data_IF_792152302592
#
_entry.id   IF_792152302592
#
_cell.length_a   1.000
_cell.length_b   1.000
_cell.length_c   1.000
_cell.angle_alpha   90.00
_cell.angle_beta   90.00
_cell.angle_gamma   90.00
#
_symmetry.space_group_name_H-M   'P 1'
#
loop_
_entity.id
_entity.type
_entity.pdbx_description
1 polymer ?
#
# COMPACT_ATOMS: atom_id res chain seq x y z
N UNK A 1 -3.07 6.94 -14.49
CA UNK A 1 -2.44 5.85 -14.04
C UNK A 1 -3.41 4.37 -14.01
N UNK A 2 -3.46 3.47 -15.39
CA UNK A 2 -4.35 2.28 -14.70
C UNK A 2 -4.10 1.47 -14.00
N UNK A 3 -5.65 0.83 -13.59
CA UNK A 3 -5.45 -0.16 -12.00
C UNK A 3 -4.66 -1.44 -12.51
N UNK A 4 -4.21 -2.05 -11.09
CA UNK A 4 -3.49 -3.36 -11.25
C UNK A 4 -4.68 -4.59 -11.87
N UNK A 5 -6.20 -4.29 -11.82
CA UNK A 5 -6.70 -5.31 -12.59
C UNK A 5 -6.96 -5.95 -13.34
N UNK A 6 -7.26 -7.42 -13.76
CA UNK A 6 -7.05 -8.40 -15.44
C UNK A 6 -7.78 -7.17 -16.09
N UNK A 7 -7.07 -6.79 -17.07
CA UNK A 7 -7.29 -6.20 -18.17
C UNK A 7 -7.99 -7.60 -18.99
N UNK A 8 -9.45 -6.76 -19.61
CA UNK A 8 -10.08 -7.89 -20.73
C UNK A 8 -8.74 -7.90 -21.65
N UNK A 9 -9.09 -9.26 -22.20
CA UNK A 9 -8.68 -8.98 -24.35
C UNK A 9 -8.51 -7.57 -24.95
N UNK A 10 -7.81 -6.92 -25.14
CA UNK A 10 -7.85 -5.76 -25.89
C UNK A 10 -8.49 -5.83 -27.01
N UNK A 11 -8.58 -6.85 -28.16
CA UNK A 11 -9.77 -7.26 -28.80
C UNK A 11 -11.31 -7.02 -28.88
N UNK A 12 -11.62 -7.59 -27.53
CA UNK A 12 -12.53 -7.74 -26.69
C UNK A 12 -13.19 -6.75 -26.73
N UNK A 13 -12.31 -6.10 -25.74
CA UNK A 13 -12.60 -4.83 -24.79
C UNK A 13 -13.35 -3.60 -25.73
N UNK A 14 -12.19 -3.49 -26.96
CA UNK A 14 -12.10 -2.33 -28.01
C UNK A 14 -13.19 -2.62 -28.96
N UNK A 15 -14.30 -3.96 -29.35
CA UNK A 15 -14.48 -4.86 -30.04
C UNK A 15 -13.90 -4.49 -31.47
N UNK A 16 -12.79 -4.51 -31.14
CA UNK A 16 -11.59 -4.45 -32.98
C UNK A 16 -11.48 -6.26 -33.06
N UNK A 17 -11.29 -5.96 -34.34
CA UNK A 17 -10.99 -7.34 -35.43
C UNK A 17 -9.57 -7.71 -35.62
N UNK A 18 -9.38 -8.68 -34.74
CA UNK A 18 -7.80 -9.66 -34.58
C UNK A 18 -7.24 -9.58 -35.71
N UNK A 19 -7.67 -9.40 -37.16
CA UNK A 19 -7.32 -10.03 -38.26
C UNK A 19 -6.60 -8.89 -38.86
N UNK A 20 -7.43 -7.82 -38.62
CA UNK A 20 -7.03 -6.56 -39.32
C UNK A 20 -5.64 -6.23 -38.82
N UNK A 21 -5.03 -5.06 -40.03
CA UNK A 21 -3.77 -4.40 -39.80
C UNK A 21 -3.32 -3.73 -38.65
N UNK A 22 -2.05 -3.57 -38.08
CA UNK A 22 -2.03 -2.41 -36.85
C UNK A 22 -2.61 -0.64 -37.44
N UNK A 23 -2.12 -0.75 -38.97
CA UNK A 23 -3.03 0.83 -39.46
C UNK A 23 -4.28 0.79 -39.29
N UNK A 24 -5.06 -0.44 -39.64
CA UNK A 24 -6.62 -0.54 -39.26
C UNK A 24 -6.99 -0.21 -38.10
N UNK A 25 -6.02 -1.25 -37.70
CA UNK A 25 -6.45 -1.11 -36.15
C UNK A 25 -6.26 0.32 -35.07
N UNK A 26 -5.89 1.52 -35.81
CA UNK A 26 -5.10 2.60 -35.38
C UNK A 26 -6.09 3.06 -35.70
N UNK A 27 -6.86 3.32 -37.30
CA UNK A 27 -8.09 3.90 -37.39
C UNK A 27 -9.59 3.55 -36.27
N UNK A 28 -9.46 2.29 -36.48
CA UNK A 28 -10.60 2.12 -35.37
C UNK A 28 -10.30 2.67 -33.77
N UNK A 29 -9.11 2.69 -33.56
CA UNK A 29 -8.91 2.98 -32.05
C UNK A 29 -9.11 4.56 -31.84
N UNK A 30 -8.45 5.30 -33.07
CA UNK A 30 -8.86 6.60 -33.17
C UNK A 30 -10.04 7.18 -33.21
N UNK A 31 -10.97 6.52 -34.05
CA UNK A 31 -12.47 6.70 -34.24
C UNK A 31 -12.98 6.63 -32.97
N UNK A 32 -12.37 5.67 -32.24
CA UNK A 32 -13.38 4.90 -30.90
C UNK A 32 -12.88 6.48 -29.76
N UNK A 33 -11.58 6.40 -29.92
CA UNK A 33 -10.98 7.71 -29.34
C UNK A 33 -11.78 9.21 -29.33
N UNK A 34 -11.99 9.58 -30.93
CA UNK A 34 -12.66 10.59 -31.14
C UNK A 34 -14.49 10.22 -30.54
N UNK A 35 -15.14 9.31 -30.56
CA UNK A 35 -16.15 9.02 -29.99
C UNK A 35 -16.14 8.90 -28.61
N UNK A 36 -15.28 8.96 -27.57
CA UNK A 36 -15.18 8.79 -26.34
C UNK A 36 -15.62 11.07 -26.10
N UNK A 37 -14.46 11.21 -26.77
CA UNK A 37 -14.31 12.95 -26.65
C UNK A 37 -15.35 13.83 -27.37
N UNK A 38 -16.63 12.89 -28.00
CA UNK A 38 -17.56 13.47 -28.71
C UNK A 38 -18.72 13.40 -27.55
N UNK A 39 -18.63 12.25 -26.75
CA UNK A 39 -19.20 11.98 -25.18
C UNK A 39 -19.13 13.28 -24.43
N UNK A 40 -17.93 13.87 -24.13
CA UNK A 40 -17.77 14.89 -23.49
C UNK A 40 -16.19 13.65 -22.13
N UNK A 41 -16.09 12.69 -22.16
CA UNK A 41 -14.82 12.20 -21.85
C UNK A 41 -13.87 12.82 -21.66
N UNK A 42 -13.40 13.44 -20.08
CA UNK A 42 -12.22 14.61 -20.12
C UNK A 42 -10.82 13.13 -20.29
N UNK A 43 -9.81 13.71 -21.29
CA UNK A 43 -8.25 13.10 -21.63
C UNK A 43 -7.83 12.53 -20.48
N UNK A 44 -8.02 12.82 -18.70
CA UNK A 44 -7.44 11.98 -17.96
C UNK A 44 -8.72 11.24 -17.34
N UNK A 45 -10.27 10.26 -18.15
CA UNK A 45 -11.23 9.81 -17.90
C UNK A 45 -10.35 7.98 -18.07
N UNK A 46 -10.30 7.04 -17.31
CA UNK A 46 -10.19 5.85 -17.38
C UNK A 46 -10.49 5.24 -18.62
N UNK A 47 -11.25 5.77 -19.24
CA UNK A 47 -12.04 5.12 -20.64
C UNK A 47 -10.95 5.60 -21.77
N UNK A 48 -10.47 6.48 -21.60
CA UNK A 48 -9.41 7.09 -22.69
C UNK A 48 -7.78 6.90 -22.22
N UNK A 49 -7.72 6.59 -20.95
CA UNK A 49 -6.40 6.25 -20.71
C UNK A 49 -6.71 4.65 -21.19
N UNK A 50 -7.34 3.94 -21.11
CA UNK A 50 -6.72 2.32 -21.26
C UNK A 50 -7.11 2.74 -23.06
N UNK A 51 -8.17 3.16 -23.96
CA UNK A 51 -7.53 3.34 -25.07
C UNK A 51 -6.08 3.94 -25.71
N UNK A 52 -5.77 4.57 -24.89
CA UNK A 52 -4.46 5.09 -25.41
C UNK A 52 -3.12 4.01 -25.18
N UNK A 53 -3.32 3.20 -23.50
CA UNK A 53 -2.55 2.13 -23.99
C UNK A 53 -2.77 1.03 -24.85
N UNK A 54 -4.01 0.84 -25.41
CA UNK A 54 -4.66 -0.15 -26.55
C UNK A 54 -3.76 0.44 -27.83
N UNK A 55 -4.08 1.46 -27.83
CA UNK A 55 -3.13 2.40 -29.32
C UNK A 55 -1.73 2.13 -29.03
N UNK A 56 -1.24 2.14 -28.05
CA UNK A 56 0.40 2.47 -27.99
C UNK A 56 1.04 0.78 -28.54
N UNK A 57 -0.32 -0.03 -27.75
CA UNK A 57 -0.01 -1.92 -28.25
C UNK A 57 0.18 -2.20 -30.03
N UNK A 58 -1.44 -2.10 -29.74
CA UNK A 58 -1.69 -2.62 -31.20
C UNK A 58 -1.32 -2.22 -32.37
N UNK A 59 -1.15 -0.66 -32.20
CA UNK A 59 -0.49 0.06 -33.36
C UNK A 59 0.61 -0.22 -34.06
N UNK A 60 1.37 -0.53 -32.72
CA UNK A 60 2.72 -0.99 -33.94
C UNK A 60 2.87 -2.01 -33.69
N UNK A 61 3.49 -3.02 -35.04
CA UNK A 61 3.34 -4.40 -35.29
C UNK A 61 3.93 -5.41 -34.37
N UNK A 62 5.18 -4.99 -34.21
CA UNK A 62 6.11 -5.76 -33.03
C UNK A 62 5.69 -5.42 -31.57
N UNK A 63 5.13 -4.33 -31.49
CA UNK A 63 4.46 -4.58 -30.13
C UNK A 63 3.19 -5.62 -29.56
N UNK A 64 2.42 -5.58 -31.07
CA UNK A 64 1.39 -6.60 -31.21
C UNK A 64 1.36 -7.87 -31.22
N UNK A 65 2.17 -8.00 -32.13
CA UNK A 65 2.95 -9.36 -32.05
C UNK A 65 3.30 -10.19 -30.48
N UNK A 66 3.78 -9.31 -29.64
CA UNK A 66 4.35 -9.76 -28.53
C UNK A 66 2.91 -10.39 -27.55
N UNK A 67 2.13 -8.86 -27.64
CA UNK A 67 0.96 -8.89 -27.20
C UNK A 67 0.37 -10.10 -27.54
N UNK A 68 -0.01 -10.58 -28.57
CA UNK A 68 -0.52 -11.36 -29.05
C UNK A 68 -0.23 -13.17 -28.77
N UNK A 69 1.24 -12.94 -28.68
CA UNK A 69 1.62 -13.90 -28.02
C UNK A 69 1.31 -14.43 -26.29
N UNK A 70 1.17 -13.53 -26.15
CA UNK A 70 1.17 -13.43 -24.58
C UNK A 70 -0.46 -13.82 -24.07
N UNK A 71 -1.44 -13.23 -24.51
CA UNK A 71 -3.10 -13.99 -25.07
C UNK A 71 -3.12 -15.83 -25.87
N UNK A 72 -1.85 -16.09 -27.06
CA UNK A 72 -2.25 -17.23 -27.05
C UNK A 72 -1.59 -18.05 -25.81
N UNK A 73 -0.67 -17.38 -24.96
CA UNK A 73 -0.13 -17.96 -23.92
C UNK A 73 -1.27 -18.67 -22.64
N UNK A 74 -2.19 -17.47 -22.88
CA UNK A 74 -3.10 -17.97 -21.74
C UNK A 74 -2.60 -16.84 -20.53
N UNK A 75 -1.92 -15.88 -21.21
CA UNK A 75 -1.50 -15.11 -19.52
C UNK A 75 -2.50 -13.91 -19.63
N UNK A 76 -2.39 -14.34 -17.89
CA UNK A 76 -3.81 -13.09 -17.26
C UNK A 76 -2.83 -11.77 -17.25
N UNK A 77 -3.00 -11.40 -18.18
CA UNK A 77 -2.70 -9.15 -18.16
C UNK A 77 -3.17 -8.21 -17.30
N UNK A 78 -2.47 -7.55 -16.54
CA UNK A 78 -3.44 -6.56 -16.12
C UNK A 78 -3.26 -5.36 -16.42
N UNK A 79 -4.20 -4.18 -16.40
CA UNK A 79 -4.09 -2.94 -17.04
C UNK A 79 -2.57 -2.23 -16.50
N UNK A 80 -1.99 -2.39 -15.52
CA UNK A 80 -0.86 -1.55 -15.16
C UNK A 80 0.16 -2.54 -16.29
N UNK A 81 0.67 -3.58 -16.12
CA UNK A 81 1.55 -4.54 -17.20
C UNK A 81 1.38 -3.93 -18.58
N UNK A 82 0.21 -3.85 -19.18
CA UNK A 82 0.18 -2.96 -20.26
C UNK A 82 0.56 -1.82 -20.75
N UNK A 83 0.22 -0.87 -19.53
CA UNK A 83 1.25 0.55 -19.57
C UNK A 83 2.21 0.09 -19.62
N UNK A 84 2.84 -0.39 -18.24
CA UNK A 84 4.12 -0.49 -18.27
C UNK A 84 5.07 -0.95 -19.79
N UNK A 85 4.17 -1.89 -20.43
CA UNK A 85 4.69 -2.37 -21.72
C UNK A 85 4.59 -1.53 -23.03
N UNK A 86 3.42 -0.69 -23.26
CA UNK A 86 3.28 -0.13 -23.82
C UNK A 86 4.12 1.33 -24.26
N UNK A 87 4.67 1.75 -22.63
CA UNK A 87 6.20 2.76 -22.11
C UNK A 87 6.91 2.26 -22.73
N UNK A 88 7.59 1.16 -22.25
CA UNK A 88 8.58 0.62 -22.05
C UNK A 88 9.24 -0.53 -23.40
N UNK A 89 8.31 -0.73 -23.99
CA UNK A 89 8.43 -1.86 -25.06
C UNK A 89 9.10 -3.29 -24.95
N UNK A 90 8.93 -3.71 -23.50
CA UNK A 90 9.39 -4.76 -23.23
C UNK A 90 8.20 -5.51 -22.05
N UNK A 91 8.09 -6.64 -22.23
CA UNK A 91 7.42 -7.51 -21.25
C UNK A 91 8.48 -7.59 -19.80
N UNK A 92 8.22 -6.81 -18.93
CA UNK A 92 9.09 -6.75 -17.44
C UNK A 92 9.21 -9.00 -17.44
N UNK A 93 10.56 -9.61 -17.33
CA UNK A 93 10.30 -10.18 -16.97
C UNK A 93 9.77 -10.69 -15.55
N UNK A 94 8.32 -10.86 -15.26
CA UNK A 94 7.12 -11.06 -14.57
C UNK A 94 7.57 -9.73 -13.87
N UNK A 95 6.13 -8.95 -13.60
CA UNK A 95 5.80 -8.78 -12.53
C UNK A 95 5.42 -9.21 -11.31
N UNK A 96 5.77 -10.66 -11.30
CA UNK A 96 6.20 -11.78 -10.02
C UNK A 96 7.23 -12.59 -10.31
N UNK A 97 8.81 -12.00 -10.59
CA UNK A 97 9.83 -12.55 -10.40
C UNK A 97 10.37 -11.14 -9.94
N UNK A 98 10.46 -10.97 -8.42
CA UNK A 98 11.82 -10.33 -8.07
C UNK A 98 12.96 -9.63 -8.33
N UNK A 99 12.68 -8.99 -9.24
CA UNK A 99 14.37 -8.43 -9.72
C UNK A 99 15.26 -8.16 -8.53
N UNK A 100 16.24 -9.18 -8.87
CA UNK A 100 17.08 -9.52 -8.06
C UNK A 100 18.37 -8.42 -8.11
N UNK A 101 18.28 -7.23 -7.07
CA UNK A 101 18.82 -6.07 -7.22
C UNK A 101 20.15 -6.76 -5.66
N UNK A 102 21.65 -6.16 -6.33
CA UNK A 102 22.38 -6.92 -5.41
C UNK A 102 22.65 -6.98 -3.97
N UNK A 103 22.16 -7.90 -3.24
CA UNK A 103 21.64 -8.86 -2.41
C UNK A 103 21.22 -7.21 -1.21
N UNK A 104 19.57 -6.88 -1.74
CA UNK A 104 18.97 -6.04 -1.10
C UNK A 104 18.27 -6.26 0.16
N UNK A 105 18.80 -7.09 0.98
CA UNK A 105 18.59 -7.67 2.14
C UNK A 105 17.02 -7.31 2.28
N UNK A 106 16.65 -8.57 1.38
CA UNK A 106 15.13 -9.15 0.88
C UNK A 106 14.67 -9.23 2.41
N UNK A 107 14.16 -8.78 3.04
CA UNK A 107 13.97 -8.85 4.71
C UNK A 107 12.17 -8.83 4.24
N UNK A 108 11.46 -10.27 3.90
CA UNK A 108 10.01 -10.53 3.92
C UNK A 108 9.36 -9.80 4.77
N UNK A 109 8.60 -8.56 3.90
CA UNK A 109 7.76 -7.86 4.48
C UNK A 109 6.29 -8.58 5.50
N UNK A 110 6.26 -8.08 6.22
CA UNK A 110 4.98 -8.75 7.37
C UNK A 110 3.91 -8.58 6.64
N UNK A 111 2.37 -9.85 6.42
CA UNK A 111 1.70 -10.34 5.92
C UNK A 111 0.64 -9.21 6.77
N UNK A 112 -0.60 -8.40 5.93
CA UNK A 112 -1.43 -8.29 6.60
C UNK A 112 -2.06 -8.82 8.12
N UNK A 113 -1.98 -10.11 8.03
CA UNK A 113 -2.63 -11.14 9.36
C UNK A 113 -1.63 -10.90 10.25
N UNK A 114 -0.26 -11.33 10.10
CA UNK A 114 0.80 -11.36 11.29
C UNK A 114 0.94 -9.47 11.78
N UNK A 115 0.75 -8.66 10.89
CA UNK A 115 0.60 -7.24 11.38
C UNK A 115 -0.24 -6.64 12.38
N UNK A 116 -1.84 -6.98 12.42
CA UNK A 116 -2.91 -7.37 13.33
C UNK A 116 -2.26 -8.10 14.52
N UNK A 117 -2.62 -9.31 14.59
CA UNK A 117 -1.67 -9.64 15.36
C UNK A 117 -0.64 -9.18 16.24
N UNK A 118 0.36 -8.99 15.34
CA UNK A 118 1.49 -8.17 16.65
C UNK A 118 0.89 -7.03 17.04
N UNK A 119 -0.32 -5.92 16.55
CA UNK A 119 -0.19 -4.98 16.59
C UNK A 119 -1.97 -5.24 17.90
N UNK A 120 -1.91 -6.48 18.00
CA UNK A 120 -2.66 -6.91 19.19
C UNK A 120 -2.32 -7.83 20.40
N UNK A 121 -0.53 -8.20 20.34
CA UNK A 121 -0.56 -8.30 20.91
C UNK A 121 0.36 -7.48 21.92
N UNK A 122 0.97 -6.40 21.21
CA UNK A 122 1.40 -4.89 21.54
C UNK A 122 0.74 -4.33 22.37
N UNK A 123 -0.80 -4.40 22.06
CA UNK A 123 -1.74 -3.51 22.62
C UNK A 123 -1.89 -3.79 24.13
N UNK A 124 -1.71 -5.22 24.19
CA UNK A 124 -2.24 -5.52 25.66
C UNK A 124 -1.00 -5.59 26.49
N UNK A 125 0.46 -5.76 26.05
CA UNK A 125 1.90 -4.80 26.69
C UNK A 125 1.41 -4.01 27.11
N UNK A 126 1.82 -3.17 26.24
CA UNK A 126 1.29 -1.27 26.13
C UNK A 126 0.02 -1.45 27.92
N UNK A 127 -1.24 -1.95 27.69
CA UNK A 127 -1.83 -1.57 28.74
C UNK A 127 -1.64 -2.60 29.84
N UNK A 128 -0.69 -3.63 30.25
CA UNK A 128 -0.28 -4.57 31.06
C UNK A 128 1.19 -3.02 31.76
N UNK A 129 1.70 -2.42 31.04
CA UNK A 129 2.92 -1.28 31.13
C UNK A 129 1.99 0.14 31.84
N UNK A 130 0.95 0.25 30.87
CA UNK A 130 0.23 1.41 31.35
C UNK A 130 -0.77 1.04 33.33
N UNK A 131 -1.28 -0.13 33.41
CA UNK A 131 -1.77 -0.69 34.12
C UNK A 131 -0.86 -0.56 35.30
N UNK A 132 0.30 -1.17 35.59
CA UNK A 132 1.53 -0.74 36.42
C UNK A 132 1.81 0.55 36.61
N UNK A 133 1.67 1.27 35.97
CA UNK A 133 2.54 2.54 35.97
C UNK A 133 0.98 3.78 36.88
N UNK A 134 -0.37 3.21 36.39
CA UNK A 134 -1.34 3.81 37.10
C UNK A 134 -1.21 2.84 38.43
N UNK A 135 -1.50 1.68 38.62
CA UNK A 135 -1.88 1.07 39.88
C UNK A 135 -1.02 1.67 41.08
N UNK A 136 0.89 1.73 40.41
CA UNK A 136 1.39 2.43 41.65
C UNK A 136 1.34 4.32 41.55
N UNK A 137 1.01 5.12 40.94
CA UNK A 137 0.98 6.09 41.04
C UNK A 137 -0.21 6.58 41.43
N UNK A 138 -1.34 6.32 41.63
CA UNK A 138 -2.91 6.60 41.88
C UNK A 138 -3.59 5.74 42.91
N UNK A 139 -3.47 6.04 44.12
CA UNK A 139 -4.28 5.56 45.47
C UNK A 139 -5.79 5.14 45.36
N UNK A 140 -6.44 6.49 44.59
CA UNK A 140 -7.77 6.66 44.26
C UNK A 140 -8.33 7.26 43.02
N UNK A 141 -8.46 6.09 42.01
CA UNK A 141 -8.23 5.82 40.23
C UNK A 141 -9.75 6.78 40.37
N UNK A 142 -10.96 6.70 41.14
CA UNK A 142 -12.68 7.25 40.82
C UNK A 142 -12.23 8.85 40.81
N UNK A 143 -11.42 9.49 41.61
CA UNK A 143 -11.13 10.86 41.74
C UNK A 143 -10.53 11.61 40.66
N UNK A 144 -10.38 10.90 39.85
CA UNK A 144 -9.06 11.17 39.16
C UNK A 144 -9.16 10.70 37.38
N UNK A 145 -10.40 10.18 37.11
CA UNK A 145 -10.43 9.76 35.89
C UNK A 145 -10.09 9.95 34.59
N UNK A 146 -10.04 11.66 34.58
CA UNK A 146 -10.03 12.17 33.28
C UNK A 146 -8.23 11.89 33.02
N UNK A 147 -7.91 12.38 34.28
CA UNK A 147 -6.15 12.16 34.21
C UNK A 147 -5.35 10.72 34.30
N UNK A 148 -6.28 10.21 34.49
CA UNK A 148 -5.74 8.50 34.13
C UNK A 148 -5.83 8.56 32.83
N UNK A 149 -6.62 8.51 32.40
CA UNK A 149 -7.42 8.53 30.66
C UNK A 149 -6.18 9.37 29.85
N UNK A 150 -5.71 10.29 30.41
CA UNK A 150 -4.53 11.08 29.93
C UNK A 150 -3.57 10.78 30.20
N UNK A 151 -3.02 10.44 31.09
CA UNK A 151 -1.78 9.83 31.36
C UNK A 151 -1.57 8.72 30.96
N UNK A 152 -2.90 7.53 30.55
CA UNK A 152 -2.98 6.79 29.76
C UNK A 152 -2.39 6.23 28.68
N UNK A 153 -3.13 7.55 27.69
CA UNK A 153 -2.96 7.78 26.65
C UNK A 153 -1.17 8.61 26.18
N UNK A 154 -1.24 9.33 26.58
CA UNK A 154 0.68 9.35 26.55
C UNK A 154 1.91 7.99 26.40
N UNK A 155 1.71 7.25 28.18
CA UNK A 155 2.31 6.50 28.27
C UNK A 155 2.37 5.28 26.85
N UNK A 156 0.62 5.23 26.59
CA UNK A 156 0.05 4.13 25.22
C UNK A 156 0.86 4.50 24.20
N UNK A 157 0.98 6.08 23.75
CA UNK A 157 1.78 6.78 22.52
C UNK A 157 3.21 6.29 22.71
N UNK A 158 3.57 7.31 23.75
CA UNK A 158 5.25 7.09 24.40
C UNK A 158 5.86 5.40 24.10
N UNK A 159 5.17 4.48 24.45
CA UNK A 159 5.25 2.77 24.38
C UNK A 159 5.87 2.46 22.85
N UNK A 160 4.72 3.06 21.86
CA UNK A 160 4.87 2.65 20.56
C UNK A 160 5.98 3.59 19.69
N UNK A 161 6.13 4.76 20.20
CA UNK A 161 7.03 5.59 19.34
C UNK A 161 8.14 5.11 19.97
N UNK A 162 9.07 5.50 21.11
CA UNK A 162 10.11 5.28 21.95
C UNK A 162 10.51 3.64 21.56
N UNK A 163 9.74 2.60 21.62
CA UNK A 163 10.17 1.49 20.92
C UNK A 163 11.00 1.26 19.50
N UNK A 164 9.98 1.90 18.55
CA UNK A 164 10.13 2.05 17.50
C UNK A 164 11.54 3.00 16.60
N UNK A 165 11.88 4.08 17.72
CA UNK A 165 12.89 4.54 17.54
C UNK A 165 14.05 3.89 18.32
N UNK A 166 13.81 3.40 18.84
CA UNK A 166 15.12 3.07 20.29
C UNK A 166 15.55 1.43 19.36
N UNK A 167 14.36 1.13 19.60
CA UNK A 167 14.47 -0.97 19.11
C UNK A 167 14.33 -1.17 18.43
N UNK A 168 14.43 0.03 17.01
CA UNK A 168 13.89 -0.38 16.00
C UNK A 168 12.43 -1.10 15.72
N UNK A 169 11.50 -1.34 17.05
CA UNK A 169 9.91 -2.11 16.46
C UNK A 169 9.51 -2.26 18.10
N UNK A 170 8.05 -2.36 18.06
CA UNK A 170 7.62 -2.55 19.18
C UNK A 170 7.79 -4.01 19.50
N UNK A 171 7.80 -4.20 20.83
CA UNK A 171 8.24 -5.74 22.25
C UNK A 171 7.57 -6.57 20.90
N UNK A 172 5.99 -6.83 20.47
CA UNK A 172 5.35 -8.07 20.10
C UNK A 172 6.25 -8.24 18.73
N UNK A 173 6.62 -6.89 18.00
CA UNK A 173 7.37 -7.23 16.67
C UNK A 173 8.42 -8.03 16.85
N UNK A 174 9.01 -7.26 17.70
CA UNK A 174 10.95 -7.75 18.09
C UNK A 174 10.59 -9.63 18.60
N UNK A 175 10.10 -9.56 19.31
CA UNK A 175 9.63 -11.17 19.42
C UNK A 175 8.76 -11.91 18.39
N UNK A 176 8.53 -11.43 17.70
CA UNK A 176 8.15 -12.20 16.09
C UNK A 176 9.35 -12.38 15.27
N UNK A 177 10.46 -11.94 15.42
CA UNK A 177 11.65 -11.17 14.69
C UNK A 177 11.41 -10.35 13.25
N UNK A 178 10.16 -9.08 13.34
CA UNK A 178 10.46 -7.95 12.93
C UNK A 178 11.33 -6.98 12.95
N UNK A 179 11.18 -5.90 12.29
CA UNK A 179 11.77 -4.63 12.63
C UNK A 179 10.88 -3.94 11.91
N UNK A 180 10.95 -2.56 12.15
CA UNK A 180 10.33 -1.10 11.52
C UNK A 180 11.48 -0.35 11.16
N UNK A 181 11.54 -0.08 10.03
CA UNK A 181 12.85 0.71 9.21
C UNK A 181 12.50 1.80 8.16
N UNK A 182 13.06 2.51 7.44
CA UNK A 182 12.63 3.57 6.84
C UNK A 182 13.02 2.60 5.50
N UNK A 183 12.25 3.07 4.32
CA UNK A 183 12.17 2.33 3.10
C UNK A 183 13.31 2.45 2.19
N UNK A 184 14.22 3.35 2.34
CA UNK A 184 15.15 4.17 1.67
C UNK A 184 16.41 4.42 1.90
N UNK A 185 16.79 4.09 3.82
CA UNK A 185 18.19 4.36 4.41
C UNK A 185 18.43 2.89 4.83
N UNK A 186 17.11 2.14 5.29
CA UNK A 186 17.02 1.02 5.96
C UNK A 186 17.18 1.23 7.64
N UNK A 187 17.67 2.07 7.81
CA UNK A 187 18.28 2.45 9.54
C UNK A 187 16.35 2.82 10.06
N UNK A 188 16.97 2.65 11.44
CA UNK A 188 15.66 3.17 12.82
C UNK A 188 14.84 3.85 12.44
N UNK A 189 13.66 4.43 12.16
CA UNK A 189 12.87 5.65 12.39
C UNK A 189 13.02 6.06 12.99
N UNK A 190 13.61 8.35 12.67
CA UNK A 190 13.51 9.08 13.41
C UNK A 190 12.35 9.56 14.34
N UNK A 191 12.24 10.01 15.21
CA UNK A 191 11.10 10.47 16.10
C UNK A 191 10.13 11.06 14.80
N UNK A 192 9.84 12.41 13.91
CA UNK A 192 9.18 12.72 12.94
C UNK A 192 8.59 11.39 12.30
N UNK A 193 9.53 10.70 11.85
CA UNK A 193 8.66 9.42 11.15
C UNK A 193 7.81 8.49 11.87
N UNK A 194 8.29 8.35 13.06
CA UNK A 194 7.25 7.21 14.05
C UNK A 194 6.09 7.62 14.47
N UNK A 195 6.47 9.12 14.45
CA UNK A 195 5.04 9.87 15.38
C UNK A 195 4.03 9.65 13.54
N UNK A 196 4.48 10.06 13.06
CA UNK A 196 3.80 10.33 11.44
C UNK A 196 2.90 8.66 11.06
N UNK A 197 3.90 7.66 11.64
CA UNK A 197 3.65 6.56 11.60
C UNK A 197 2.23 6.00 12.59
N UNK A 198 2.37 6.54 13.44
CA UNK A 198 1.49 6.19 14.84
C UNK A 198 0.52 7.30 15.01
N UNK A 199 0.60 8.41 14.09
CA UNK A 199 -0.55 9.71 14.13
C UNK A 199 -2.35 9.05 14.56
N UNK A 200 -2.53 8.68 14.18
CA UNK A 200 -4.13 7.81 14.77
C UNK A 200 -3.73 7.32 16.09
N UNK A 201 -2.64 6.84 16.77
CA UNK A 201 -2.46 6.47 18.48
C UNK A 201 -2.02 8.15 19.01
N UNK A 202 -1.31 8.98 18.07
CA UNK A 202 -1.39 10.56 18.83
C UNK A 202 -2.68 11.30 19.22
N UNK A 203 -3.58 10.91 17.87
CA UNK A 203 -4.91 11.31 18.18
C UNK A 203 -5.52 11.18 19.52
N UNK A 204 -5.29 10.19 19.48
CA UNK A 204 -6.00 9.76 21.17
C UNK A 204 -5.28 10.29 22.63
N UNK A 205 -4.23 11.13 22.23
CA UNK A 205 -3.99 11.89 23.26
C UNK A 205 -4.83 13.31 23.74
N UNK A 206 -5.90 13.65 22.85
CA UNK A 206 -6.60 14.00 22.83
C UNK A 206 -8.05 13.98 23.57
N UNK A 207 -8.76 14.20 24.63
CA UNK A 207 -9.47 13.91 25.38
C UNK A 207 -10.75 13.25 24.59
N UNK A 208 -11.45 12.68 25.10
CA UNK A 208 -12.74 12.32 24.28
C UNK A 208 -13.10 12.04 23.00
N UNK A 209 -12.31 12.95 21.91
CA UNK A 209 -12.97 12.79 20.51
C UNK A 209 -11.21 11.98 20.06
N UNK A 210 -10.43 11.78 20.71
CA UNK A 210 -8.93 11.46 20.21
C UNK A 210 -9.22 10.02 20.07
N UNK A 211 -9.69 9.40 21.02
CA UNK A 211 -9.58 7.17 21.41
C UNK A 211 -10.88 7.39 20.21
N UNK A 212 -11.42 8.04 19.90
CA UNK A 212 -12.89 7.80 18.54
C UNK A 212 -12.19 7.85 17.31
N UNK A 213 -11.31 8.86 17.31
CA UNK A 213 -10.18 9.33 15.88
C UNK A 213 -8.98 7.82 15.98
N UNK A 214 -8.44 7.91 16.99
CA UNK A 214 -7.87 6.64 17.19
C UNK A 214 -8.73 5.30 16.62
N UNK A 215 -9.57 4.50 17.09
CA UNK A 215 -11.16 3.44 17.11
C UNK A 215 -10.52 3.75 15.72
N UNK A 216 -10.96 4.58 14.35
CA UNK A 216 -11.37 4.48 13.29
C UNK A 216 -10.28 4.83 12.26
N UNK A 217 -9.43 5.35 12.62
CA UNK A 217 -8.11 5.17 12.72
C UNK A 217 -7.11 4.03 12.58
N UNK A 218 -7.21 3.46 13.30
CA UNK A 218 -6.63 1.85 13.65
C UNK A 218 -7.62 0.77 12.20
N UNK A 219 -8.67 0.80 12.38
CA UNK A 219 -9.23 0.10 11.11
C UNK A 219 -8.92 0.81 9.79
N UNK A 220 -8.75 1.75 9.47
CA UNK A 220 -8.48 2.75 8.21
C UNK A 220 -7.32 2.00 7.69
N UNK A 221 -6.41 2.24 8.79
CA UNK A 221 -5.05 1.73 8.33
C UNK A 221 -4.55 0.27 8.45
N UNK A 222 -5.63 -0.90 8.49
CA UNK A 222 -5.54 -2.31 8.61
C UNK A 222 -5.90 -2.63 7.12
N UNK A 223 -6.76 -1.80 7.05
CA UNK A 223 -7.56 -2.02 5.69
C UNK A 223 -6.94 -1.61 4.38
N UNK A 224 -6.02 -0.60 4.53
CA UNK A 224 -4.65 0.02 3.54
C UNK A 224 -3.69 -1.11 3.44
N UNK A 225 -3.65 -1.95 4.27
CA UNK A 225 -2.42 -2.97 3.91
C UNK A 225 -2.72 -4.41 2.96
N UNK A 226 -2.35 -4.04 1.79
CA UNK A 226 -2.36 -4.85 1.05
C UNK A 226 -0.94 -5.31 -0.48
N UNK A 227 -1.40 -6.14 -1.33
CA UNK A 227 -0.51 -6.43 -2.10
C UNK A 227 -0.12 -4.91 -3.08
N UNK A 228 -1.35 -4.62 -3.20
CA UNK A 228 -0.72 -3.15 -4.15
C UNK A 228 -0.36 -2.45 -3.53
N UNK A 229 0.27 -1.85 -1.82
CA UNK A 229 0.68 -0.90 -1.53
C UNK A 229 2.34 -1.96 -0.95
N UNK A 230 2.92 -2.94 -1.39
CA UNK A 230 3.87 -3.56 -1.31
C UNK A 230 3.70 -4.02 0.32
N UNK A 231 2.31 -4.13 1.04
CA UNK A 231 2.51 -4.72 2.42
C UNK A 231 2.27 -3.65 3.21
N UNK A 232 2.58 -2.43 2.83
CA UNK A 232 2.39 -1.43 3.54
C UNK A 232 1.37 -0.74 4.19
N UNK A 233 0.83 -0.42 5.17
CA UNK A 233 -0.32 0.25 5.18
C UNK A 233 0.04 1.87 4.98
N UNK A 234 -1.42 2.61 4.61
CA UNK A 234 -0.97 4.65 4.66
C UNK A 234 -0.15 4.98 5.57
N UNK A 235 -0.74 4.70 7.12
CA UNK A 235 0.09 5.13 7.93
C UNK A 235 1.77 4.39 7.28
N UNK A 236 2.44 3.75 7.04
CA UNK A 236 3.65 3.10 6.48
C UNK A 236 3.74 3.95 5.92
N UNK A 237 2.99 4.32 4.62
CA UNK A 237 3.61 5.09 3.32
C UNK A 237 3.79 6.48 4.23
N UNK A 238 2.85 6.79 4.52
CA UNK A 238 3.15 8.66 5.20
C UNK A 238 4.47 8.91 5.81
N UNK A 239 4.85 7.81 6.45
CA UNK A 239 6.55 7.84 7.02
C UNK A 239 7.23 7.20 6.22
N UNK A 240 7.27 6.65 5.23
CA UNK A 240 8.11 5.90 4.46
C UNK A 240 9.09 4.69 5.12
N UNK A 241 8.25 4.18 6.37
CA UNK A 241 8.62 3.33 6.73
C UNK A 241 8.00 1.79 6.02
N UNK A 242 8.82 0.36 6.48
CA UNK A 242 8.07 -0.56 6.70
C UNK A 242 8.55 -1.38 7.57
N UNK A 243 7.67 -2.61 7.23
CA UNK A 243 7.50 -3.73 8.04
C UNK A 243 7.97 -4.80 8.09
N UNK A 244 9.38 -5.32 8.60
CA UNK A 244 10.12 -6.26 7.96
C UNK A 244 10.55 -7.54 8.60
N UNK A 245 11.06 -8.80 8.22
CA UNK A 245 11.90 -9.75 8.94
C UNK A 245 13.23 -9.99 9.09
N UNK A 246 13.34 -9.54 10.12
CA UNK A 246 14.98 -9.66 10.36
C UNK A 246 14.93 -10.75 10.30
#
# INVERSE_FOLDING_TARGET
MLPASFAPNLYEHFSLDSRATSRELGVQLAAADAHLEGLGYLPEAPEREELAVASRILCEPSSRASYDQKVESGAQLTWAQLEDYATTGRWGESAHAPTSTPPRDDARRASPGNRVLMAVIDYFLAALVVSFIVGFGFTNPDDNSVWIVSISSIFTVAYYICFEVLAGATPAKLIGGYTVRDVTTHEKLTWQQSIRRNWWRVASLVPLIGPLIAFFGALYVVTTIGAKNQLRGQHDIMANAEVVKK
#
